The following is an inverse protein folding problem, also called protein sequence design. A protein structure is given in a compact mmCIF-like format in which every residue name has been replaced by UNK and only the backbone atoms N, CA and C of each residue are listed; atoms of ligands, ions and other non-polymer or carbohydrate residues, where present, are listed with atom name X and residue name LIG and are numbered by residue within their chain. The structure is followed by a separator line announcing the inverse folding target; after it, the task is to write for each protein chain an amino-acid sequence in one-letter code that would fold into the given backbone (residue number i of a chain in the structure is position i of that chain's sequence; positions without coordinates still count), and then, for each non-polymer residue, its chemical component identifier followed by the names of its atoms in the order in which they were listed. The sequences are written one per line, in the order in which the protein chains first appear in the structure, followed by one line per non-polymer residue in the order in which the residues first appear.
data_IF_719542866493
#
_entry.id   IF_719542866493
#
_cell.length_a   1.000
_cell.length_b   1.000
_cell.length_c   1.000
_cell.angle_alpha   90.00
_cell.angle_beta   90.00
_cell.angle_gamma   90.00
#
_symmetry.space_group_name_H-M   'P 1'
#
loop_
_entity.id
_entity.type
_entity.pdbx_description
1 polymer ?
#
# COMPACT_ATOMS: atom_id res chain seq x y z
N UNK A 1 -39.64 27.74 11.24
CA UNK A 1 -40.18 29.31 10.92
C UNK A 1 -38.43 29.41 10.10
N UNK A 2 -38.84 28.56 8.59
CA UNK A 2 -37.84 28.85 7.52
C UNK A 2 -38.25 30.72 7.12
N UNK A 3 -37.02 31.31 7.47
CA UNK A 3 -37.17 32.89 5.98
C UNK A 3 -36.93 32.61 5.34
N UNK A 4 -37.67 32.20 4.46
CA UNK A 4 -37.67 32.47 2.60
C UNK A 4 -36.97 33.76 2.23
N UNK A 5 -35.65 34.00 2.16
CA UNK A 5 -34.71 35.28 2.19
C UNK A 5 -35.00 34.97 0.33
N UNK A 6 -35.74 36.36 0.47
CA UNK A 6 -35.17 36.60 -1.41
C UNK A 6 -34.89 36.09 -2.42
N UNK A 7 -35.50 35.77 -3.56
CA UNK A 7 -35.30 35.17 -4.61
C UNK A 7 -34.29 35.08 -4.74
N UNK A 8 -33.17 34.70 -4.23
CA UNK A 8 -31.67 34.39 -4.55
C UNK A 8 -31.97 32.67 -4.29
N UNK A 9 -31.38 32.43 -6.03
CA UNK A 9 -31.03 31.29 -6.28
C UNK A 9 -29.68 30.91 -5.17
N UNK A 10 -30.26 29.52 -4.75
CA UNK A 10 -29.80 28.18 -4.15
C UNK A 10 -28.39 27.66 -4.76
N UNK A 11 -27.23 28.65 -4.88
CA UNK A 11 -26.51 27.53 -6.22
C UNK A 11 -25.74 26.08 -5.70
N UNK A 12 -25.94 26.20 -4.32
CA UNK A 12 -25.65 24.29 -3.45
C UNK A 12 -26.47 23.18 -4.34
N UNK A 13 -28.06 23.91 -4.60
CA UNK A 13 -29.14 22.76 -5.41
C UNK A 13 -28.76 23.13 -6.29
N UNK A 14 -28.19 23.62 -7.30
CA UNK A 14 -27.69 23.27 -8.76
C UNK A 14 -26.19 22.21 -8.71
N UNK A 15 -25.84 22.32 -7.73
CA UNK A 15 -24.57 21.12 -7.72
C UNK A 15 -25.08 20.16 -8.17
N UNK A 16 -24.53 19.55 -9.32
CA UNK A 16 -24.99 18.24 -9.27
C UNK A 16 -23.28 16.91 -8.91
N UNK A 17 -23.16 16.95 -7.59
CA UNK A 17 -22.45 15.71 -7.22
C UNK A 17 -22.42 14.61 -7.21
N UNK A 18 -21.53 13.71 -7.11
CA UNK A 18 -22.25 12.04 -7.05
C UNK A 18 -22.37 11.90 -5.83
N UNK A 19 -23.64 11.18 -5.43
CA UNK A 19 -24.18 10.20 -4.67
C UNK A 19 -23.31 9.13 -4.54
N UNK A 20 -22.10 9.20 -3.68
CA UNK A 20 -21.46 7.31 -3.56
C UNK A 20 -21.60 7.38 -2.16
N UNK A 21 -20.65 6.03 -1.52
CA UNK A 21 -20.47 6.01 -0.40
C UNK A 21 -19.39 5.83 -0.03
N UNK A 22 -18.21 6.19 -1.81
CA UNK A 22 -17.07 6.20 -1.78
C UNK A 22 -16.34 7.78 -0.39
N UNK A 23 -15.73 7.64 0.47
CA UNK A 23 -14.97 8.27 1.37
C UNK A 23 -14.74 10.07 0.18
N UNK A 24 -14.91 11.11 0.53
CA UNK A 24 -14.59 12.44 0.01
C UNK A 24 -12.77 12.69 0.92
N UNK A 25 -12.81 11.85 1.73
CA UNK A 25 -11.21 12.00 2.36
C UNK A 25 -10.52 10.53 2.99
N UNK A 26 -9.49 10.16 2.16
CA UNK A 26 -8.65 9.30 2.47
C UNK A 26 -8.63 8.82 3.74
N UNK A 27 -8.63 9.43 4.43
CA UNK A 27 -8.22 9.57 6.48
C UNK A 27 -7.70 8.15 6.73
N UNK A 28 -5.97 7.80 5.77
CA UNK A 28 -5.19 7.28 5.93
C UNK A 28 -5.02 6.56 7.62
N UNK A 29 -4.88 6.66 8.37
CA UNK A 29 -3.96 6.68 9.59
C UNK A 29 -5.17 5.73 9.96
N UNK A 30 -6.26 5.87 9.79
CA UNK A 30 -7.88 4.44 10.00
C UNK A 30 -7.99 3.91 8.91
N UNK A 31 -7.84 4.09 7.61
CA UNK A 31 -8.41 3.10 6.75
C UNK A 31 -7.29 2.18 6.51
N UNK A 32 -5.99 2.46 6.84
CA UNK A 32 -4.66 1.23 6.55
C UNK A 32 -4.90 0.26 7.30
N UNK A 33 -5.27 0.28 8.67
CA UNK A 33 -5.68 -0.69 9.41
C UNK A 33 -6.56 -1.68 9.28
N UNK A 34 -7.39 -1.01 8.67
CA UNK A 34 -8.76 -1.88 8.37
C UNK A 34 -8.22 -2.54 7.18
N UNK A 35 -7.93 -2.02 5.93
CA UNK A 35 -7.44 -2.37 4.93
C UNK A 35 -6.23 -3.47 5.55
N UNK A 36 -5.83 -3.56 5.86
CA UNK A 36 -4.69 -4.84 6.23
C UNK A 36 -5.45 -5.90 7.22
N UNK A 37 -6.71 -5.75 8.22
CA UNK A 37 -7.39 -6.16 8.97
C UNK A 37 -8.22 -7.29 7.80
N UNK A 38 -8.28 -6.69 6.86
CA UNK A 38 -9.33 -7.35 5.83
C UNK A 38 -8.29 -8.23 4.81
N UNK A 39 -7.34 -7.88 4.65
CA UNK A 39 -6.40 -8.33 3.91
C UNK A 39 -5.91 -9.54 4.35
N UNK A 40 -5.73 -9.61 5.61
CA UNK A 40 -5.02 -10.62 6.54
C UNK A 40 -6.54 -11.89 6.97
N UNK A 41 -7.48 -11.47 6.86
CA UNK A 41 -8.76 -12.12 7.30
C UNK A 41 -9.20 -12.86 6.07
N UNK A 42 -8.79 -12.42 5.19
CA UNK A 42 -9.51 -13.02 3.36
C UNK A 42 -7.71 -14.08 3.21
N UNK A 43 -7.01 -13.40 3.83
CA UNK A 43 -4.97 -14.41 2.97
C UNK A 43 -5.23 -14.17 1.39
N UNK A 44 -5.22 -12.70 1.40
CA UNK A 44 -5.07 -12.08 0.14
C UNK A 44 -3.89 -12.64 -0.68
N UNK A 45 -2.80 -12.96 0.00
CA UNK A 45 -1.52 -13.44 -0.44
C UNK A 45 -1.39 -14.90 -1.27
N UNK A 46 -1.85 -15.58 -0.26
CA UNK A 46 -2.39 -16.90 -0.75
C UNK A 46 -3.20 -17.06 -1.77
N UNK A 47 -4.45 -16.27 -1.56
CA UNK A 47 -5.15 -16.12 -3.08
C UNK A 47 -5.01 -15.49 -4.20
N UNK A 48 -3.86 -14.55 -4.30
CA UNK A 48 -3.60 -13.59 -5.23
C UNK A 48 -2.18 -15.33 -5.64
N UNK A 49 -1.74 -15.83 -5.18
CA UNK A 49 -0.97 -16.97 -5.27
C UNK A 49 -1.81 -18.13 -6.06
N UNK A 50 -2.75 -18.61 -5.53
CA UNK A 50 -3.26 -19.70 -6.03
C UNK A 50 -4.16 -19.41 -7.49
N UNK A 51 -4.59 -17.66 -7.66
CA UNK A 51 -5.18 -17.38 -8.57
C UNK A 51 -4.33 -16.97 -10.11
N UNK A 52 -2.69 -17.21 -9.34
CA UNK A 52 -1.61 -17.04 -10.57
C UNK A 52 -0.88 -18.03 -11.21
N UNK A 53 -1.39 -19.21 -10.32
CA UNK A 53 -0.86 -20.46 -10.65
C UNK A 53 -0.61 -20.93 -11.67
N UNK A 54 0.50 -21.61 -12.72
CA UNK A 54 0.76 -21.61 -13.95
C UNK A 54 1.03 -20.77 -14.54
N UNK A 55 0.99 -19.59 -14.67
CA UNK A 55 0.87 -17.95 -15.72
C UNK A 55 2.33 -18.16 -15.15
N UNK A 56 2.90 -17.28 -16.16
CA UNK A 56 4.50 -16.78 -16.53
C UNK A 56 4.75 -16.31 -15.08
N UNK A 57 5.77 -16.72 -14.53
CA UNK A 57 6.99 -16.54 -13.56
C UNK A 57 7.11 -14.81 -13.70
N UNK A 58 7.20 -14.85 -12.31
CA UNK A 58 8.14 -12.96 -12.47
C UNK A 58 8.42 -12.95 -10.96
N UNK A 59 10.12 -13.11 -10.55
CA UNK A 59 10.65 -12.82 -9.34
C UNK A 59 11.70 -11.87 -9.75
N UNK A 60 11.12 -11.39 -8.02
CA UNK A 60 11.48 -10.15 -7.60
C UNK A 60 12.22 -10.31 -6.49
N UNK A 61 13.88 -10.18 -6.41
CA UNK A 61 14.97 -10.61 -4.84
C UNK A 61 14.33 -9.14 -4.53
N UNK A 62 14.73 -8.79 -3.07
CA UNK A 62 15.11 -7.76 -2.22
C UNK A 62 16.25 -7.68 -2.08
N UNK A 63 16.74 -6.55 -2.42
CA UNK A 63 17.99 -5.88 -1.65
C UNK A 63 17.69 -5.15 -0.35
N UNK A 64 17.51 -5.93 0.75
CA UNK A 64 16.95 -5.40 2.31
C UNK A 64 18.39 -4.27 2.37
N UNK A 65 17.53 -3.72 3.47
CA UNK A 65 18.07 -2.65 4.23
C UNK A 65 19.65 -3.01 4.78
N UNK A 66 20.32 -2.42 5.15
CA UNK A 66 21.45 -2.89 6.31
C UNK A 66 20.62 -2.66 7.87
N UNK A 67 21.07 -4.03 8.20
CA UNK A 67 20.22 -3.35 9.40
C UNK A 67 20.94 -2.75 11.39
N UNK A 68 21.55 -2.14 10.60
CA UNK A 68 22.18 -0.72 11.57
C UNK A 68 21.76 -0.10 11.96
N UNK A 69 20.72 0.57 11.74
CA UNK A 69 19.78 1.67 12.21
C UNK A 69 18.56 1.73 12.01
N UNK A 70 17.91 3.22 11.91
CA UNK A 70 16.37 3.24 11.57
C UNK A 70 15.90 3.35 10.23
N UNK A 71 14.84 3.43 9.82
CA UNK A 71 14.19 3.00 8.83
C UNK A 71 14.18 4.65 8.27
N UNK A 72 14.98 4.69 6.97
CA UNK A 72 14.59 6.47 6.31
C UNK A 72 13.84 6.96 5.10
N UNK A 73 13.79 7.69 4.92
CA UNK A 73 12.68 7.92 3.28
C UNK A 73 13.28 7.14 2.29
N UNK A 74 14.68 7.11 1.96
CA UNK A 74 15.41 6.01 1.03
C UNK A 74 15.07 4.65 1.18
N UNK A 75 14.74 3.99 2.40
CA UNK A 75 14.46 2.76 2.66
C UNK A 75 12.82 2.56 1.98
N UNK A 76 11.95 3.82 2.40
CA UNK A 76 10.39 4.07 1.70
C UNK A 76 10.15 4.25 0.59
N UNK A 77 10.68 4.69 -0.36
CA UNK A 77 10.93 5.12 -1.86
C UNK A 77 11.78 3.53 -2.79
N UNK A 78 12.37 2.91 -1.99
CA UNK A 78 13.16 1.53 -2.74
C UNK A 78 11.58 0.62 -2.41
N UNK A 79 10.87 0.17 -1.30
CA UNK A 79 10.03 -0.70 -1.03
C UNK A 79 8.67 -0.60 -1.62
N UNK A 80 8.40 1.21 -1.90
CA UNK A 80 7.26 1.06 -2.76
C UNK A 80 7.43 1.30 -3.92
N UNK A 81 8.81 1.10 -4.50
CA UNK A 81 9.50 1.53 -6.19
C UNK A 81 9.27 -0.01 -6.51
N UNK A 82 9.81 -1.19 -5.87
CA UNK A 82 9.24 -2.66 -5.30
C UNK A 82 7.59 -3.29 -5.74
N UNK A 83 6.95 -2.50 -4.73
CA UNK A 83 5.83 -3.04 -4.25
C UNK A 83 5.00 -2.76 -5.46
N UNK A 84 5.34 -1.22 -6.27
CA UNK A 84 4.43 -0.75 -7.74
C UNK A 84 4.91 -2.11 -8.41
N UNK A 85 6.48 -2.58 -8.62
CA UNK A 85 6.61 -3.60 -10.30
C UNK A 85 5.65 -5.05 -9.68
N UNK A 86 5.49 -5.58 -8.43
CA UNK A 86 5.40 -6.23 -8.34
C UNK A 86 3.87 -6.26 -8.51
N UNK A 87 3.27 -5.33 -7.97
CA UNK A 87 1.52 -5.31 -8.11
C UNK A 87 1.04 -5.23 -9.90
N UNK A 88 2.11 -4.41 -10.47
CA UNK A 88 2.18 -4.59 -12.09
C UNK A 88 2.16 -5.62 -12.65
N UNK A 89 3.36 -6.69 -12.26
CA UNK A 89 3.12 -7.70 -13.04
C UNK A 89 2.46 -8.48 -12.31
N UNK A 90 1.34 -8.69 -11.21
CA UNK A 90 0.57 -9.77 -11.01
C UNK A 90 -0.10 -8.78 -11.97
N UNK A 91 -0.89 -7.93 -11.94
CA UNK A 91 -2.34 -7.40 -12.82
C UNK A 91 -1.57 -7.42 -14.38
N UNK A 92 -0.73 -7.79 -15.13
CA UNK A 92 0.18 -7.95 -16.10
C UNK A 92 -0.81 -9.65 -15.97
N UNK A 93 -1.16 -10.20 -15.64
CA UNK A 93 -1.45 -11.61 -15.20
C UNK A 93 0.16 -12.73 -15.02
N UNK A 94 1.14 -11.90 -14.20
CA UNK A 94 2.05 -12.86 -13.70
C UNK A 94 2.21 -13.67 -12.89
N UNK A 95 2.83 -15.08 -12.18
CA UNK A 95 2.88 -15.69 -11.46
C UNK A 95 3.84 -14.55 -10.46
N UNK A 96 3.85 -13.65 -9.70
CA UNK A 96 4.63 -12.81 -8.81
C UNK A 96 4.91 -13.47 -7.94
N UNK A 97 6.54 -13.53 -7.70
CA UNK A 97 7.10 -13.61 -6.16
C UNK A 97 7.89 -12.93 -5.84
N UNK A 98 7.68 -11.85 -4.68
CA UNK A 98 8.65 -11.22 -4.39
C UNK A 98 9.39 -11.69 -3.19
N UNK A 99 10.61 -11.98 -3.11
CA UNK A 99 11.43 -12.93 -1.98
C UNK A 99 12.32 -11.96 -1.27
N UNK A 100 12.16 -11.83 0.30
CA UNK A 100 12.39 -10.96 0.98
C UNK A 100 13.98 -11.29 1.23
N UNK A 101 14.89 -10.54 1.67
CA UNK A 101 16.04 -10.61 2.14
C UNK A 101 16.48 -10.09 3.03
N UNK A 102 18.01 -10.36 4.12
CA UNK A 102 18.34 -10.01 4.61
C UNK A 102 19.93 -9.41 4.95
N UNK A 103 20.09 -8.49 5.54
CA UNK A 103 21.76 -7.97 5.58
C UNK A 103 22.02 -6.96 6.73
N UNK A 104 22.61 -8.43 7.76
CA UNK A 104 22.18 -8.25 9.21
C UNK A 104 24.07 -8.80 9.75
N UNK A 105 24.71 -8.67 9.08
CA UNK A 105 26.29 -9.32 9.09
C UNK A 105 27.28 -8.17 8.61
N UNK A 106 28.59 -7.97 9.25
CA UNK A 106 29.83 -7.39 9.54
C UNK A 106 30.22 -6.40 10.61
N UNK A 107 30.99 -5.87 10.58
CA UNK A 107 31.87 -5.23 11.50
C UNK A 107 30.79 -4.02 11.90
N UNK A 108 29.75 -2.92 10.98
CA UNK A 108 28.98 -2.19 11.34
C UNK A 108 27.60 -2.26 12.54
N UNK A 109 27.31 -3.78 11.84
CA UNK A 109 26.32 -4.64 12.53
C UNK A 109 26.97 -5.09 14.24
N UNK A 110 28.04 -5.87 14.12
CA UNK A 110 28.57 -6.24 15.34
C UNK A 110 29.15 -5.20 16.40
N UNK A 111 29.47 -3.91 15.80
CA UNK A 111 29.46 -2.70 16.76
C UNK A 111 28.83 -1.98 17.00
N UNK A 112 27.28 -2.13 16.60
CA UNK A 112 25.88 -1.45 16.87
C UNK A 112 25.32 -2.82 17.68
N UNK A 113 25.44 -3.90 18.08
CA UNK A 113 25.12 -4.87 19.05
C UNK A 113 26.20 -4.70 20.50
N UNK A 114 26.97 -4.25 20.47
CA UNK A 114 27.95 -3.83 21.19
C UNK A 114 27.54 -2.25 22.03
N UNK A 115 26.96 -1.48 21.45
CA UNK A 115 26.92 -0.25 21.88
C UNK A 115 25.56 -0.68 22.75
#
# INVERSE_FOLDING_TARGET
MDKKANGEINWAETILLPNTEFPMRANLPDAEPSLLKDWNDIDIYAKNREISKGNKTFTLHDGPPYANGNLHIGHALNKILKDLIVRSKFMMNYNVSYIPGWDCHGLPIEWKVEE
#
